data_IF_036104322146
#
_entry.id   IF_036104322146
#
_cell.length_a   1.000
_cell.length_b   1.000
_cell.length_c   1.000
_cell.angle_alpha   90.00
_cell.angle_beta   90.00
_cell.angle_gamma   90.00
#
_symmetry.space_group_name_H-M   'P 1'
#
loop_
_entity.id
_entity.type
_entity.pdbx_description
1 polymer ?
#
# COMPACT_ATOMS: atom_id res chain seq x y z
N UNK A 1 21.81 34.74 10.82
CA UNK A 1 22.77 33.08 10.80
C UNK A 1 21.55 32.76 11.73
N UNK A 2 19.97 33.13 11.90
CA UNK A 2 19.57 32.16 13.02
C UNK A 2 18.32 30.95 11.97
N UNK A 3 18.42 31.59 11.10
CA UNK A 3 17.15 30.56 10.10
C UNK A 3 17.27 29.58 9.65
N UNK A 4 18.73 28.99 9.16
CA UNK A 4 19.24 27.96 8.70
C UNK A 4 19.27 26.43 9.74
N UNK A 5 19.11 26.84 11.30
CA UNK A 5 19.16 25.78 12.56
C UNK A 5 17.68 25.98 12.93
N UNK A 6 16.81 26.26 13.18
CA UNK A 6 15.00 26.42 13.19
C UNK A 6 14.54 25.05 11.89
N UNK A 7 15.11 25.33 10.47
CA UNK A 7 14.52 24.51 9.69
C UNK A 7 15.47 23.37 9.45
N UNK A 8 16.82 22.64 9.67
CA UNK A 8 17.23 21.73 10.16
C UNK A 8 16.44 20.60 11.20
N UNK A 9 16.33 21.13 12.43
CA UNK A 9 15.67 20.61 13.71
C UNK A 9 14.44 20.49 13.07
N UNK A 10 13.48 20.93 12.82
CA UNK A 10 12.03 20.87 11.92
C UNK A 10 12.03 19.76 10.72
N UNK A 11 13.07 19.41 10.03
CA UNK A 11 13.33 18.75 9.65
C UNK A 11 13.56 17.19 9.48
N UNK A 12 14.33 17.50 10.69
CA UNK A 12 14.53 15.79 11.48
C UNK A 12 13.76 15.15 12.06
N UNK A 13 12.87 16.47 13.04
CA UNK A 13 11.86 15.63 13.81
C UNK A 13 10.09 15.14 13.20
N UNK A 14 10.61 16.03 11.52
CA UNK A 14 9.23 15.66 10.41
C UNK A 14 10.28 13.85 9.95
N UNK A 15 10.90 13.70 9.71
CA UNK A 15 11.49 12.29 8.95
C UNK A 15 11.27 11.36 10.13
N UNK A 16 11.59 11.70 11.53
CA UNK A 16 11.66 10.77 12.44
C UNK A 16 10.02 10.33 12.99
N UNK A 17 9.35 11.22 12.91
CA UNK A 17 8.01 10.81 12.98
C UNK A 17 7.14 10.26 11.94
N UNK A 18 7.92 10.47 10.60
CA UNK A 18 6.57 9.50 9.13
C UNK A 18 7.22 8.27 9.10
N UNK A 19 8.81 7.78 9.67
CA UNK A 19 9.32 6.60 10.26
C UNK A 19 8.71 6.22 11.59
N UNK A 20 8.08 6.76 12.39
CA UNK A 20 7.19 5.98 13.37
C UNK A 20 5.91 5.40 12.96
N UNK A 21 4.98 6.72 12.09
CA UNK A 21 3.99 6.30 12.18
C UNK A 21 3.90 5.08 10.60
N UNK A 22 4.74 5.29 10.00
CA UNK A 22 5.27 3.77 9.33
C UNK A 22 5.03 2.40 10.20
N UNK A 23 6.16 2.51 11.22
CA UNK A 23 6.42 1.42 11.64
C UNK A 23 4.97 0.75 12.19
N UNK A 24 4.51 1.47 12.70
CA UNK A 24 3.20 1.62 13.42
C UNK A 24 1.97 0.86 12.65
N UNK A 25 2.30 1.33 11.43
CA UNK A 25 1.17 0.85 10.37
C UNK A 25 1.31 -0.36 9.63
N UNK A 26 3.04 -0.45 9.47
CA UNK A 26 3.02 -1.57 8.87
C UNK A 26 4.77 -1.99 9.32
N UNK A 27 4.95 -3.20 9.93
CA UNK A 27 6.21 -3.54 9.97
C UNK A 27 6.63 -4.43 8.62
N UNK A 28 6.31 -5.16 7.72
CA UNK A 28 6.73 -5.36 7.07
C UNK A 28 7.11 -4.41 5.89
N UNK A 29 6.35 -3.47 5.20
CA UNK A 29 7.07 -2.04 4.49
C UNK A 29 7.97 -1.45 5.33
N UNK A 30 7.45 -1.44 6.83
CA UNK A 30 9.12 -0.38 7.00
C UNK A 30 10.25 -1.01 7.10
N UNK A 31 10.33 -2.68 7.26
CA UNK A 31 11.87 -2.97 7.06
C UNK A 31 11.51 -3.10 5.53
N UNK A 32 11.00 -3.16 4.23
CA UNK A 32 11.29 -2.66 2.70
C UNK A 32 11.73 -1.58 2.78
N UNK A 33 11.35 -0.64 3.44
CA UNK A 33 11.29 1.07 2.79
C UNK A 33 12.46 1.15 3.26
N UNK A 34 12.61 1.07 4.79
CA UNK A 34 14.10 1.15 5.87
C UNK A 34 15.62 1.08 5.26
N UNK A 35 15.35 -0.10 4.19
CA UNK A 35 16.60 -0.48 3.10
C UNK A 35 16.52 0.52 2.05
N UNK A 36 16.02 1.03 1.30
CA UNK A 36 15.80 2.08 0.26
C UNK A 36 17.07 3.03 0.72
N UNK A 37 17.66 3.85 -0.59
CA UNK A 37 18.14 5.05 -0.57
C UNK A 37 17.16 5.98 -0.04
N UNK A 38 18.26 6.62 0.41
CA UNK A 38 17.47 8.12 1.38
C UNK A 38 16.54 8.84 0.43
N UNK A 39 16.69 9.14 -0.61
CA UNK A 39 15.97 9.79 -1.74
C UNK A 39 14.50 8.83 -1.90
N UNK A 40 14.68 7.46 -2.59
CA UNK A 40 13.72 6.68 -3.01
C UNK A 40 12.46 6.61 -1.49
N UNK A 41 13.63 6.13 -0.40
CA UNK A 41 12.90 5.90 1.12
C UNK A 41 11.81 6.91 1.42
N UNK A 42 12.23 8.81 1.10
CA UNK A 42 11.28 9.42 1.17
C UNK A 42 9.78 9.44 0.22
N UNK A 43 10.25 9.06 -0.52
CA UNK A 43 8.92 8.97 -1.69
C UNK A 43 8.10 7.27 -1.49
N UNK A 44 8.94 5.96 -1.16
CA UNK A 44 8.01 5.09 -1.10
C UNK A 44 7.36 5.11 0.67
N UNK A 45 7.69 6.06 1.37
CA UNK A 45 6.94 6.42 2.56
C UNK A 45 5.73 6.91 2.58
N UNK A 46 6.20 8.39 1.91
CA UNK A 46 4.88 9.13 1.31
C UNK A 46 3.59 8.28 0.52
N UNK A 47 4.05 7.47 -0.48
CA UNK A 47 3.35 6.46 -1.16
C UNK A 47 2.43 5.67 -0.33
N UNK A 48 3.38 4.84 0.83
CA UNK A 48 2.91 3.67 1.32
C UNK A 48 1.63 4.61 2.29
N UNK A 49 1.88 5.68 3.25
CA UNK A 49 1.76 6.33 4.36
C UNK A 49 0.20 6.95 3.63
N UNK A 50 0.17 7.44 2.37
CA UNK A 50 -0.82 8.01 1.72
C UNK A 50 -1.89 7.02 1.23
N UNK A 51 -1.39 6.17 1.02
CA UNK A 51 -2.73 4.67 0.59
C UNK A 51 -2.78 3.64 1.60
N UNK A 52 -2.23 3.95 2.86
CA UNK A 52 -2.50 3.56 3.78
C UNK A 52 -3.39 4.61 4.31
N UNK A 53 -3.40 5.56 4.39
CA UNK A 53 -4.72 6.54 4.96
C UNK A 53 -6.06 6.51 4.29
N UNK A 54 -5.98 5.90 2.99
CA UNK A 54 -7.01 5.54 2.18
C UNK A 54 -7.69 4.39 2.72
N UNK A 55 -7.29 3.10 3.00
CA UNK A 55 -7.42 1.67 3.23
C UNK A 55 -7.91 1.21 4.86
N UNK A 56 -7.22 2.83 5.71
CA UNK A 56 -8.19 3.32 7.23
C UNK A 56 -9.53 3.52 6.70
N UNK A 57 -9.95 4.11 6.05
CA UNK A 57 -11.21 5.11 5.22
C UNK A 57 -12.47 3.54 4.22
N UNK A 58 -11.56 2.94 3.51
CA UNK A 58 -12.98 2.02 3.39
C UNK A 58 -12.98 1.05 4.02
N UNK A 59 -11.92 0.50 5.28
CA UNK A 59 -12.08 -0.69 5.98
C UNK A 59 -12.72 -0.22 7.63
N UNK A 60 -12.93 0.82 7.51
CA UNK A 60 -13.09 1.24 8.78
C UNK A 60 -14.95 0.95 9.62
N UNK A 61 -14.93 0.15 10.67
CA UNK A 61 -16.01 -0.73 10.92
C UNK A 61 -17.24 0.51 11.49
N UNK A 62 -16.50 1.53 11.87
CA UNK A 62 -17.37 2.48 12.61
C UNK A 62 -18.16 3.35 11.48
N UNK A 63 -17.93 3.38 10.37
CA UNK A 63 -18.30 4.17 9.05
C UNK A 63 -19.10 3.55 8.34
N UNK A 64 -20.48 3.96 8.21
CA UNK A 64 -21.40 3.38 7.23
C UNK A 64 -20.58 3.61 5.44
N UNK A 65 -21.26 3.00 4.67
CA UNK A 65 -20.63 2.91 3.32
C UNK A 65 -21.17 4.37 2.38
N UNK A 66 -21.97 4.99 2.69
CA UNK A 66 -22.21 6.12 2.15
C UNK A 66 -21.16 7.33 2.55
N UNK A 67 -21.09 7.49 3.96
CA UNK A 67 -20.01 7.82 4.82
C UNK A 67 -18.14 7.93 3.63
N UNK A 68 -18.08 6.44 3.87
CA UNK A 68 -16.84 5.67 3.62
C UNK A 68 -16.80 6.82 1.66
N UNK A 69 -17.59 5.84 1.24
CA UNK A 69 -18.01 6.47 -0.71
C UNK A 69 -17.93 8.09 -0.42
N UNK A 70 -18.29 9.17 0.50
CA UNK A 70 -18.31 10.52 0.45
C UNK A 70 -16.82 10.76 0.55
N UNK A 71 -16.05 10.07 1.87
CA UNK A 71 -14.61 10.33 1.81
C UNK A 71 -13.99 10.46 0.55
N UNK A 72 -13.97 9.17 0.35
CA UNK A 72 -12.83 8.81 -0.44
C UNK A 72 -12.76 9.36 -1.96
N UNK A 73 -14.43 9.20 -2.49
CA UNK A 73 -14.15 10.80 -3.88
C UNK A 73 -14.11 11.83 -3.32
N UNK A 74 -13.84 12.64 -2.48
CA UNK A 74 -13.58 14.04 -1.87
C UNK A 74 -12.48 13.86 -1.72
N UNK A 75 -11.67 12.84 -1.18
CA UNK A 75 -10.50 12.68 -1.65
C UNK A 75 -9.52 13.06 -2.69
N UNK A 76 -10.51 12.05 -3.30
CA UNK A 76 -9.78 11.93 -5.01
C UNK A 76 -10.12 12.89 -5.72
N UNK A 77 -11.26 13.92 -5.60
CA UNK A 77 -11.54 14.77 -6.34
C UNK A 77 -10.27 16.22 -5.96
N UNK A 78 -9.93 16.18 -4.52
CA UNK A 78 -8.96 16.92 -4.21
C UNK A 78 -7.94 16.78 -5.04
N UNK A 79 -7.38 15.97 -5.13
CA UNK A 79 -6.46 15.42 -5.30
C UNK A 79 -6.30 15.67 -7.07
N UNK A 80 -7.17 15.58 -7.57
CA UNK A 80 -7.32 15.64 -9.32
C UNK A 80 -7.31 17.50 -9.28
N UNK A 81 -7.94 17.99 -8.98
CA UNK A 81 -8.74 19.34 -9.24
C UNK A 81 -7.28 20.31 -8.58
N UNK A 82 -6.86 20.21 -7.49
CA UNK A 82 -5.94 20.46 -7.12
C UNK A 82 -4.16 20.65 -7.46
N UNK A 83 -3.80 21.38 -8.62
CA UNK A 83 -2.81 20.69 -9.12
C UNK A 83 -1.26 21.58 -8.95
N UNK A 84 -0.08 21.11 -9.12
CA UNK A 84 0.96 21.58 -8.38
C UNK A 84 0.79 22.83 -9.00
N UNK A 85 0.35 23.75 -9.94
CA UNK A 85 0.46 25.51 -10.18
C UNK A 85 -0.48 25.56 -8.77
N UNK A 86 -0.81 25.31 -8.19
CA UNK A 86 -2.10 25.93 -7.40
C UNK A 86 -1.70 26.00 -5.77
N UNK A 87 -0.59 25.52 -5.54
CA UNK A 87 0.05 24.79 -4.55
C UNK A 87 -1.16 23.85 -3.51
N UNK A 88 -0.84 22.16 -3.84
CA UNK A 88 -1.64 21.40 -3.44
C UNK A 88 -1.62 21.53 -1.41
N UNK A 89 -0.75 22.43 -1.02
CA UNK A 89 -1.01 22.87 0.00
C UNK A 89 -2.16 23.81 0.22
N UNK A 90 -3.00 24.34 -0.21
CA UNK A 90 -4.04 25.04 0.05
C UNK A 90 -5.24 24.44 0.25
N UNK A 91 -5.38 22.93 0.31
CA UNK A 91 -6.44 21.83 0.85
C UNK A 91 -6.31 21.82 2.24
N UNK A 92 -7.51 22.30 2.96
CA UNK A 92 -7.19 22.24 4.29
C UNK A 92 -7.97 20.47 4.59
N UNK A 93 -6.45 19.38 4.87
CA UNK A 93 -7.42 18.21 5.01
C UNK A 93 -7.41 18.43 6.10
N UNK A 94 -6.91 18.88 7.45
CA UNK A 94 -7.59 19.12 9.03
C UNK A 94 -8.98 19.57 9.17
N UNK A 95 -9.17 20.85 8.64
CA UNK A 95 -11.00 21.24 8.59
C UNK A 95 -11.66 20.05 7.78
N UNK A 96 -11.29 19.61 6.83
CA UNK A 96 -12.09 18.39 6.20
C UNK A 96 -12.14 16.80 6.87
N UNK A 97 -11.20 16.53 7.43
CA UNK A 97 -11.15 15.66 8.58
C UNK A 97 -11.75 15.72 10.37
N UNK A 98 -11.88 17.06 10.46
CA UNK A 98 -12.28 17.61 11.65
C UNK A 98 -13.62 16.86 12.48
N UNK A 99 -15.24 16.89 11.35
CA UNK A 99 -15.85 15.41 12.05
C UNK A 99 -15.56 14.49 12.45
N UNK A 100 -14.20 13.57 12.00
CA UNK A 100 -13.89 12.63 11.98
C UNK A 100 -12.45 12.11 12.94
N UNK A 101 -12.43 13.23 13.78
CA UNK A 101 -11.22 13.30 14.58
C UNK A 101 -11.00 12.18 15.55
N UNK A 102 -11.93 11.84 16.41
CA UNK A 102 -12.17 10.64 17.26
C UNK A 102 -12.29 9.17 16.74
N UNK A 103 -12.73 9.02 15.03
CA UNK A 103 -12.93 8.06 14.50
C UNK A 103 -11.62 7.25 13.69
N UNK A 104 -10.83 8.17 13.13
CA UNK A 104 -10.58 8.14 12.11
C UNK A 104 -8.63 7.69 12.84
N UNK A 105 -8.03 7.14 12.32
CA UNK A 105 -6.91 6.79 12.86
C UNK A 105 -6.16 8.39 12.60
N UNK A 106 -4.52 8.65 13.06
CA UNK A 106 -3.62 9.29 12.73
C UNK A 106 -3.29 9.35 11.70
N UNK A 107 -3.18 7.98 10.52
CA UNK A 107 -2.53 7.83 9.41
C UNK A 107 -3.48 8.61 8.43
N UNK A 108 -4.72 8.68 8.76
CA UNK A 108 -5.74 9.19 7.63
C UNK A 108 -5.85 10.85 8.17
N UNK A 109 -5.72 10.87 9.15
CA UNK A 109 -6.12 12.52 9.53
C UNK A 109 -4.64 13.05 9.16
N UNK A 110 -4.10 12.66 8.81
CA UNK A 110 -2.70 13.44 8.90
C UNK A 110 -2.40 13.00 7.00
N UNK A 111 -3.18 12.74 6.03
CA UNK A 111 -2.91 12.58 4.66
C UNK A 111 -1.99 13.67 4.10
N UNK A 112 -2.41 15.15 3.77
CA UNK A 112 -2.18 16.07 3.51
C UNK A 112 -0.74 16.47 3.90
N UNK A 113 0.17 15.41 5.01
CA UNK A 113 0.89 15.98 5.27
C UNK A 113 1.78 14.64 4.13
N UNK A 114 1.83 13.37 4.70
CA UNK A 114 2.14 12.43 3.53
C UNK A 114 2.07 12.53 1.96
N UNK A 115 1.02 13.35 1.23
CA UNK A 115 0.95 13.90 0.27
C UNK A 115 1.99 15.05 -0.35
N UNK A 116 2.23 16.08 1.36
CA UNK A 116 3.42 17.13 0.34
C UNK A 116 4.74 16.22 0.92
N UNK A 117 4.98 15.63 1.92
CA UNK A 117 6.04 15.04 2.06
C UNK A 117 7.51 14.73 0.97
N UNK A 118 6.82 13.90 -0.13
CA UNK A 118 7.79 13.27 -1.63
C UNK A 118 8.33 14.27 -1.87
N UNK A 119 9.54 13.78 -2.70
CA UNK A 119 10.19 14.70 -3.61
C UNK A 119 9.56 15.68 -4.64
N UNK A 120 9.76 16.54 -4.74
CA UNK A 120 8.72 17.15 -5.98
C UNK A 120 8.67 16.71 -7.16
N UNK A 121 9.91 15.92 -7.63
CA UNK A 121 9.90 15.39 -8.70
C UNK A 121 9.17 14.11 -8.76
N UNK A 122 8.58 13.43 -8.56
CA UNK A 122 7.68 12.18 -8.03
C UNK A 122 6.30 12.42 -7.27
N UNK A 123 6.39 13.42 -6.72
CA UNK A 123 4.94 13.63 -5.92
C UNK A 123 3.33 13.93 -6.81
N UNK A 124 3.95 14.16 -8.05
CA UNK A 124 2.59 13.87 -9.01
C UNK A 124 2.12 12.74 -9.34
N UNK A 125 3.11 11.63 -9.39
CA UNK A 125 2.91 10.29 -9.60
C UNK A 125 1.98 9.63 -8.43
N UNK A 126 2.59 10.10 -7.20
CA UNK A 126 1.90 9.57 -5.81
C UNK A 126 0.91 10.56 -5.79
N UNK A 127 0.25 11.16 -5.80
CA UNK A 127 -1.03 12.00 -5.67
C UNK A 127 -1.65 11.42 -6.61
N UNK A 128 -1.54 11.19 -8.05
CA UNK A 128 -2.08 10.65 -9.20
C UNK A 128 -2.49 9.10 -8.87
N UNK A 129 -1.94 8.11 -8.37
CA UNK A 129 -1.98 7.15 -8.02
C UNK A 129 -3.01 6.93 -6.31
N UNK A 130 -2.47 7.92 -5.45
CA UNK A 130 -3.66 8.65 -4.33
C UNK A 130 -4.81 8.40 -5.10
N UNK A 131 -4.99 9.83 -6.09
CA UNK A 131 -6.89 9.76 -6.16
C UNK A 131 -7.40 8.79 -6.73
N UNK A 132 -6.83 7.90 -7.56
CA UNK A 132 -7.21 6.44 -8.84
C UNK A 132 -7.42 5.83 -7.68
N UNK A 133 -6.82 5.58 -6.46
CA UNK A 133 -6.97 4.26 -5.54
C UNK A 133 -8.13 4.88 -4.59
N UNK A 134 -8.41 6.10 -3.96
CA UNK A 134 -9.53 6.81 -3.66
C UNK A 134 -10.53 6.31 -4.51
N UNK A 135 -10.95 7.00 -5.64
CA UNK A 135 -12.32 6.61 -6.36
C UNK A 135 -12.39 4.85 -6.94
N UNK A 136 -11.28 4.45 -6.71
CA UNK A 136 -11.85 2.84 -6.91
C UNK A 136 -11.91 2.38 -5.98
N UNK A 137 -11.59 2.37 -4.41
CA UNK A 137 -12.01 2.23 -3.17
C UNK A 137 -13.85 2.50 -3.30
N UNK A 138 -13.90 3.85 -3.23
CA UNK A 138 -15.66 4.37 -3.19
C UNK A 138 -16.35 3.74 -3.96
N UNK A 139 -15.85 3.50 -5.65
CA UNK A 139 -16.93 2.45 -6.16
C UNK A 139 -16.88 1.14 -5.66
N UNK A 140 -16.07 0.44 -5.60
CA UNK A 140 -16.13 -0.83 -4.58
C UNK A 140 -16.86 -0.91 -2.93
N UNK A 141 -16.80 0.27 -2.68
CA UNK A 141 -17.65 0.62 -0.94
C UNK A 141 -19.33 0.57 -1.56
N UNK A 142 -19.48 1.63 -2.52
CA UNK A 142 -20.73 1.90 -3.08
C UNK A 142 -21.34 0.82 -3.55
N UNK A 143 -20.13 -0.39 -3.90
CA UNK A 143 -21.43 -1.37 -4.50
C UNK A 143 -21.29 -2.61 -3.33
N UNK A 144 -20.57 -2.23 -1.88
CA UNK A 144 -21.01 -3.19 -0.74
C UNK A 144 -19.39 -4.40 -1.20
N UNK A 145 -18.77 -4.15 -2.01
CA UNK A 145 -17.77 -4.87 -2.60
C UNK A 145 -18.01 -6.39 -2.95
N UNK A 146 -19.23 -6.01 -3.87
CA UNK A 146 -20.00 -7.46 -4.93
C UNK A 146 -18.89 -7.80 -5.49
N UNK A 147 -18.12 -8.68 -5.16
CA UNK A 147 -17.40 -10.13 -6.24
C UNK A 147 -18.19 -11.36 -6.74
N UNK A 148 -18.54 -11.27 -7.97
CA UNK A 148 -19.22 -12.23 -8.00
C UNK A 148 -18.56 -13.33 -9.51
N UNK A 149 -17.56 -13.18 -9.60
CA UNK A 149 -16.68 -13.27 -10.98
C UNK A 149 -15.23 -13.38 -10.64
N UNK A 150 -14.37 -14.06 -11.36
CA UNK A 150 -12.57 -14.19 -11.37
C UNK A 150 -13.21 -12.84 -12.01
N UNK A 151 -13.32 -12.42 -12.57
CA UNK A 151 -13.07 -10.77 -13.61
C UNK A 151 -13.22 -9.31 -12.47
N UNK A 152 -14.28 -9.83 -11.84
CA UNK A 152 -14.34 -9.07 -10.52
C UNK A 152 -13.24 -9.04 -9.55
N UNK A 153 -12.98 -10.17 -9.17
CA UNK A 153 -11.80 -10.50 -8.16
C UNK A 153 -10.45 -9.78 -8.65
N UNK A 154 -10.07 -10.09 -10.06
CA UNK A 154 -9.09 -9.59 -10.82
C UNK A 154 -9.10 -8.09 -10.81
N UNK A 155 -10.11 -7.16 -10.68
CA UNK A 155 -10.02 -5.45 -11.06
C UNK A 155 -10.35 -5.46 -9.43
N UNK A 156 -10.50 -6.00 -8.65
CA UNK A 156 -10.90 -5.65 -7.29
C UNK A 156 -8.82 -5.45 -6.80
N UNK A 157 -8.32 -6.87 -6.60
CA UNK A 157 -7.52 -6.92 -6.89
C UNK A 157 -6.46 -5.89 -7.50
N UNK A 158 -6.54 -5.35 -8.37
CA UNK A 158 -5.84 -4.83 -9.18
C UNK A 158 -6.09 -2.94 -8.52
N UNK A 159 -7.58 -3.04 -8.56
CA UNK A 159 -7.59 -1.25 -8.09
C UNK A 159 -6.98 -1.21 -6.83
N UNK A 160 -6.87 -2.10 -5.94
CA UNK A 160 -6.21 -1.80 -4.25
C UNK A 160 -5.25 -1.93 -4.56
N UNK A 161 -4.50 -2.96 -4.80
CA UNK A 161 -2.82 -3.38 -5.06
C UNK A 161 -2.32 -3.52 -6.12
N UNK A 162 -3.03 -3.67 -7.02
CA UNK A 162 -2.29 -3.91 -8.34
C UNK A 162 -1.76 -2.38 -9.29
N UNK A 163 -2.37 -1.32 -8.76
CA UNK A 163 -1.75 0.02 -9.02
C UNK A 163 -0.87 0.48 -7.76
N UNK A 164 -0.89 0.04 -7.11
CA UNK A 164 0.59 0.33 -5.71
C UNK A 164 1.24 -0.60 -6.84
N UNK A 165 1.34 -1.58 -7.06
CA UNK A 165 2.41 -1.74 -7.99
C UNK A 165 3.10 -1.43 -8.63
N UNK A 166 2.22 -0.92 -9.70
CA UNK A 166 2.74 0.30 -10.87
C UNK A 166 3.11 1.59 -10.17
N UNK A 167 2.64 2.15 -9.18
CA UNK A 167 3.60 3.32 -8.48
C UNK A 167 4.94 2.93 -8.22
N UNK A 168 5.36 1.76 -7.46
CA UNK A 168 6.74 1.09 -7.05
C UNK A 168 7.13 1.14 -8.00
N UNK A 169 7.11 1.05 -9.49
CA UNK A 169 7.57 1.06 -11.15
C UNK A 169 7.83 2.17 -11.25
N UNK A 170 7.08 3.46 -11.09
CA UNK A 170 7.20 5.12 -11.27
C UNK A 170 8.32 5.34 -10.58
N UNK A 171 8.01 5.03 -9.57
CA UNK A 171 8.90 5.44 -8.12
C UNK A 171 10.43 4.40 -8.65
N UNK A 172 10.31 3.79 -9.08
CA UNK A 172 11.93 3.14 -9.24
C UNK A 172 12.47 3.99 -10.53
N UNK A 173 11.36 3.59 -11.49
CA UNK A 173 11.99 4.59 -12.71
C UNK A 173 12.35 6.18 -12.63
N UNK A 174 11.73 6.71 -11.76
CA UNK A 174 12.19 8.10 -11.56
C UNK A 174 13.31 8.38 -10.49
N UNK A 175 13.92 7.23 -9.66
CA UNK A 175 14.90 7.03 -8.93
C UNK A 175 16.23 6.55 -9.72
N UNK A 176 16.00 5.67 -11.01
CA UNK A 176 16.72 4.71 -11.37
C UNK A 176 17.22 5.24 -13.02
N UNK A 177 16.46 6.09 -13.17
CA UNK A 177 16.04 5.82 -15.07
C UNK A 177 15.62 4.57 -16.11
N UNK A 178 15.87 3.57 -15.07
CA UNK A 178 15.50 2.29 -15.38
C UNK A 178 13.95 1.90 -15.61
N UNK A 179 13.33 1.19 -16.84
CA UNK A 179 12.28 0.70 -16.58
C UNK A 179 11.87 -1.23 -15.78
N UNK A 180 11.35 -1.18 -14.98
CA UNK A 180 10.74 -2.76 -14.71
C UNK A 180 9.33 -3.19 -15.05
N UNK A 181 9.26 -4.90 -15.83
CA UNK A 181 8.34 -4.83 -15.98
C UNK A 181 6.89 -4.86 -15.33
N UNK A 182 6.27 -3.73 -15.89
CA UNK A 182 4.74 -3.24 -14.96
C UNK A 182 3.98 -4.81 -14.67
N UNK A 183 3.63 -5.63 -15.67
CA UNK A 183 2.95 -6.86 -15.24
C UNK A 183 3.46 -7.59 -14.65
N UNK A 184 4.70 -7.49 -14.14
CA UNK A 184 5.32 -8.43 -13.03
C UNK A 184 4.74 -7.62 -11.69
N UNK A 185 4.56 -6.27 -11.52
CA UNK A 185 4.32 -5.48 -10.35
C UNK A 185 2.66 -5.98 -9.85
N UNK A 186 1.82 -6.18 -11.20
CA UNK A 186 0.57 -6.05 -11.17
C UNK A 186 0.25 -6.95 -10.56
N UNK A 187 0.96 -8.23 -11.25
CA UNK A 187 0.76 -9.58 -10.35
C UNK A 187 1.22 -9.79 -8.93
N UNK A 188 2.10 -9.51 -8.73
CA UNK A 188 2.91 -9.31 -7.29
C UNK A 188 2.06 -8.69 -6.65
N UNK A 189 1.17 -7.56 -6.96
CA UNK A 189 0.22 -6.28 -6.02
C UNK A 189 -1.19 -7.11 -5.92
N UNK A 190 -1.53 -8.25 -7.10
CA UNK A 190 -3.10 -9.37 -7.04
C UNK A 190 -2.62 -10.36 -6.05
N UNK A 191 -1.60 -10.66 -6.25
CA UNK A 191 -0.83 -11.99 -5.48
C UNK A 191 -1.04 -11.38 -3.65
N UNK A 192 -0.43 -10.26 -3.47
CA UNK A 192 -0.10 -9.66 -1.97
C UNK A 192 -1.58 -9.12 -1.71
N UNK A 193 -2.60 -9.08 -2.20
CA UNK A 193 -3.80 -8.93 -1.79
C UNK A 193 -4.41 -9.87 -1.68
N UNK A 194 -4.39 -11.08 -2.52
CA UNK A 194 -5.23 -12.40 -2.14
C UNK A 194 -4.84 -13.13 -1.13
N UNK A 195 -3.85 -12.83 -0.78
CA UNK A 195 -2.96 -13.41 0.50
C UNK A 195 -3.67 -12.70 1.91
N UNK A 196 -3.96 -11.63 1.68
CA UNK A 196 -4.75 -10.56 2.44
C UNK A 196 -6.16 -11.25 2.97
N UNK A 197 -6.71 -11.23 1.68
CA UNK A 197 -8.42 -11.61 1.92
C UNK A 197 -8.41 -13.48 2.12
N UNK A 198 -7.07 -13.99 1.85
CA UNK A 198 -7.16 -15.69 3.02
C UNK A 198 -7.10 -15.06 4.09
N UNK A 199 -5.68 -14.20 4.62
CA UNK A 199 -6.17 -14.38 6.32
C UNK A 199 -7.13 -13.78 6.56
N UNK A 200 -7.64 -12.87 6.30
CA UNK A 200 -8.26 -11.98 6.71
C UNK A 200 -10.16 -12.25 6.58
N UNK A 201 -9.98 -13.64 5.67
CA UNK A 201 -11.75 -13.59 5.70
C UNK A 201 -12.46 -13.86 6.66
N UNK A 202 -12.22 -14.59 7.67
CA UNK A 202 -13.29 -14.32 8.52
C UNK A 202 -13.72 -13.00 9.33
N UNK A 203 -12.49 -12.10 9.70
CA UNK A 203 -12.98 -10.77 10.13
C UNK A 203 -13.70 -10.37 8.92
N UNK A 204 -13.34 -10.27 7.62
CA UNK A 204 -14.18 -9.60 6.29
C UNK A 204 -15.69 -9.85 6.11
N UNK A 205 -15.72 -11.49 6.80
CA UNK A 205 -17.36 -12.25 6.82
C UNK A 205 -17.89 -11.41 7.51
N UNK A 206 -17.58 -11.29 9.23
CA UNK A 206 -17.90 -10.96 10.84
C UNK A 206 -18.58 -9.23 9.89
N UNK A 207 -17.69 -8.24 9.02
CA UNK A 207 -17.99 -7.19 8.61
C UNK A 207 -19.18 -7.30 7.09
N UNK A 208 -19.73 -8.79 6.83
CA UNK A 208 -20.88 -8.59 5.97
C UNK A 208 -20.15 -8.75 4.37
N UNK A 209 -18.92 -8.71 4.77
CA UNK A 209 -18.02 -8.49 3.19
C UNK A 209 -17.42 -10.09 2.79
N UNK A 210 -17.51 -10.69 1.80
CA UNK A 210 -16.84 -11.49 1.26
C UNK A 210 -16.29 -11.30 -0.19
N UNK A 211 -14.74 -11.22 0.17
CA UNK A 211 -14.19 -10.97 -1.28
C UNK A 211 -13.94 -12.41 -2.42
N UNK A 212 -15.00 -13.62 -1.80
CA UNK A 212 -14.98 -14.54 -2.79
C UNK A 212 -15.42 -14.91 -3.88
N UNK A 213 -15.42 -15.04 -4.98
CA UNK A 213 -16.31 -14.87 -6.62
C UNK A 213 -17.34 -16.20 -5.64
N UNK A 214 -18.54 -15.57 -6.57
CA UNK A 214 -19.34 -16.95 -6.38
C UNK A 214 -19.31 -18.38 -6.64
N UNK A 215 -19.45 -18.77 -5.81
CA UNK A 215 -19.30 -20.80 -5.98
C UNK A 215 -18.20 -21.15 -5.62
N UNK A 216 -16.87 -20.14 -5.38
CA UNK A 216 -15.62 -20.09 -5.05
C UNK A 216 -15.62 -20.67 -3.67
N UNK A 217 -14.21 -21.78 -3.15
CA UNK A 217 -14.25 -22.18 -2.00
C UNK A 217 -12.38 -21.61 -1.71
N UNK A 218 -11.98 -22.06 -0.52
CA UNK A 218 -10.70 -21.67 0.06
C UNK A 218 -9.44 -22.47 -1.10
N UNK A 219 -9.32 -23.30 -1.50
CA UNK A 219 -9.13 -24.13 -3.05
C UNK A 219 -9.07 -22.95 -4.05
N UNK A 220 -10.15 -22.58 -4.11
CA UNK A 220 -9.76 -21.74 -5.43
C UNK A 220 -9.36 -20.50 -5.50
N UNK A 221 -9.39 -20.02 -3.95
CA UNK A 221 -8.20 -19.03 -3.55
C UNK A 221 -7.24 -18.90 -3.48
N UNK A 222 -6.85 -20.37 -2.98
CA UNK A 222 -5.17 -20.67 -2.57
C UNK A 222 -4.88 -20.78 -4.46
N UNK A 223 -5.63 -21.44 -5.27
CA UNK A 223 -4.72 -21.41 -6.96
C UNK A 223 -5.04 -20.26 -7.23
N UNK A 224 -5.59 -19.33 -7.19
CA UNK A 224 -5.84 -17.97 -7.27
C UNK A 224 -4.22 -17.49 -6.83
N UNK A 225 -4.08 -17.20 -5.81
CA UNK A 225 -3.04 -16.68 -5.02
C UNK A 225 -1.64 -17.37 -5.32
N UNK A 226 -1.56 -18.75 -5.56
CA UNK A 226 0.02 -19.18 -6.14
C UNK A 226 -0.11 -18.55 -7.51
N UNK A 227 -1.41 -18.77 -8.56
CA UNK A 227 -1.01 -18.49 -10.11
C UNK A 227 -0.45 -16.87 -9.82
N UNK A 228 -1.26 -16.03 -8.98
CA UNK A 228 -0.16 -14.62 -8.91
C UNK A 228 1.02 -14.49 -8.10
N UNK A 229 0.98 -14.96 -7.21
CA UNK A 229 2.78 -15.41 -7.07
C UNK A 229 3.83 -15.85 -7.35
N UNK A 230 3.28 -16.84 -8.08
CA UNK A 230 4.21 -17.44 -9.00
C UNK A 230 5.07 -16.88 -10.33
N UNK A 231 3.77 -16.16 -11.15
CA UNK A 231 3.95 -15.29 -11.94
C UNK A 231 4.84 -14.40 -11.84
N UNK A 232 4.78 -13.65 -10.62
CA UNK A 232 5.73 -12.46 -10.01
C UNK A 232 7.20 -13.36 -9.88
N UNK A 233 7.53 -14.45 -9.09
CA UNK A 233 8.53 -14.76 -8.83
C UNK A 233 9.08 -15.06 -10.05
N UNK A 234 8.49 -15.86 -11.16
CA UNK A 234 9.25 -15.92 -11.87
C UNK A 234 10.26 -14.58 -12.57
N UNK A 235 9.27 -13.81 -12.50
CA UNK A 235 9.98 -12.28 -13.63
C UNK A 235 11.25 -11.25 -11.99
N UNK A 236 10.73 -11.42 -10.83
CA UNK A 236 11.33 -11.10 -10.03
C UNK A 236 13.51 -11.26 -9.82
N UNK A 237 13.42 -12.49 -10.43
CA UNK A 237 14.94 -12.65 -11.05
C UNK A 237 15.74 -11.94 -11.92
N UNK A 238 14.66 -11.23 -12.73
CA UNK A 238 15.21 -10.19 -13.81
C UNK A 238 15.50 -8.51 -13.40
N UNK A 239 14.50 -8.37 -12.02
CA UNK A 239 14.87 -7.19 -11.54
C UNK A 239 16.31 -7.11 -11.46
N UNK A 240 17.05 -5.84 -11.29
CA UNK A 240 18.74 -5.70 -11.03
C UNK A 240 18.68 -5.59 -9.32
N UNK A 241 19.60 -6.39 -8.80
CA UNK A 241 19.59 -6.98 -7.29
C UNK A 241 20.45 -5.77 -6.57
N UNK A 242 19.98 -4.44 -6.87
CA UNK A 242 20.12 -3.61 -5.96
C UNK A 242 18.81 -3.38 -5.08
N UNK A 243 19.34 -2.20 -4.11
CA UNK A 243 18.06 -1.98 -2.60
C UNK A 243 17.19 -1.81 -2.68
N UNK A 244 16.77 -1.55 -4.65
CA UNK A 244 14.97 -1.61 -4.87
C UNK A 244 14.65 -2.75 -5.23
N UNK A 245 15.30 -3.84 -4.80
CA UNK A 245 14.47 -5.37 -5.10
C UNK A 245 14.13 -5.58 -3.83
N UNK A 246 14.33 -4.98 -2.74
CA UNK A 246 13.91 -5.41 -1.10
C UNK A 246 12.03 -4.89 -1.11
N UNK A 247 11.58 -3.85 -2.45
CA UNK A 247 10.50 -3.14 -1.96
C UNK A 247 9.53 -4.40 -2.71
N UNK A 248 9.85 -5.39 -3.19
CA UNK A 248 9.20 -6.30 -4.28
C UNK A 248 9.70 -7.92 -3.62
N UNK A 249 11.03 -8.29 -3.31
CA UNK A 249 10.93 -9.20 -2.87
C UNK A 249 11.01 -9.70 -1.13
N UNK A 250 11.06 -8.81 -0.67
CA UNK A 250 10.29 -8.72 1.36
C UNK A 250 9.26 -9.59 0.83
N UNK A 251 8.25 -8.14 0.36
CA UNK A 251 6.54 -8.85 0.50
C UNK A 251 6.20 -10.19 -0.36
N UNK A 252 7.24 -11.11 -1.19
CA UNK A 252 7.49 -11.60 -1.89
C UNK A 252 7.24 -12.68 -1.35
N UNK A 253 8.66 -12.79 -0.69
CA UNK A 253 8.74 -14.04 0.10
C UNK A 253 7.89 -14.42 1.60
N UNK A 254 7.93 -13.30 2.22
CA UNK A 254 6.16 -12.76 2.90
C UNK A 254 5.30 -13.42 3.11
N UNK A 255 4.66 -13.15 1.71
CA UNK A 255 3.47 -13.20 1.18
C UNK A 255 3.49 -14.89 0.97
N UNK A 256 4.50 -15.83 0.51
CA UNK A 256 4.46 -17.27 0.06
C UNK A 256 4.57 -18.00 1.36
N UNK A 257 5.65 -17.38 2.47
CA UNK A 257 5.95 -18.25 3.57
C UNK A 257 4.38 -17.65 4.72
N UNK A 258 3.53 -16.85 4.20
CA UNK A 258 2.44 -16.59 4.82
C UNK A 258 1.07 -17.27 4.20
N UNK A 259 1.33 -17.68 2.69
CA UNK A 259 0.33 -18.73 2.07
C UNK A 259 0.86 -20.04 2.43
N UNK A 260 1.54 -20.87 2.91
CA UNK A 260 2.36 -21.70 3.48
C UNK A 260 1.73 -22.45 4.62
N UNK A 261 1.97 -20.80 5.51
CA UNK A 261 1.23 -21.09 6.74
C UNK A 261 -0.32 -21.61 6.55
N UNK A 262 -1.01 -20.82 5.79
CA UNK A 262 -2.34 -20.60 5.78
C UNK A 262 -2.84 -22.07 5.84
N UNK A 263 -2.27 -22.94 4.58
CA UNK A 263 -2.10 -24.25 3.85
C UNK A 263 -2.25 -25.44 4.58
N UNK A 264 -1.56 -24.45 6.13
CA UNK A 264 -0.89 -25.79 7.13
C UNK A 264 -1.87 -25.44 8.00
N UNK A 265 -2.91 -24.55 8.33
CA UNK A 265 -4.03 -24.51 8.96
C UNK A 265 -4.03 -23.30 10.08
N UNK A 266 -2.26 -22.45 10.08
CA UNK A 266 -1.99 -21.91 10.69
C UNK A 266 -2.71 -19.94 10.25
N UNK A 267 -3.08 -18.93 11.48
CA UNK A 267 -3.37 -17.70 11.31
C UNK A 267 -2.61 -17.03 10.14
N UNK A 268 -1.16 -16.63 10.33
CA UNK A 268 -0.10 -15.83 10.93
C UNK A 268 1.05 -16.31 11.13
N UNK A 269 1.49 -16.06 10.20
CA UNK A 269 3.13 -15.52 10.96
C UNK A 269 3.44 -14.98 11.48
N UNK A 270 4.07 -15.75 12.56
CA UNK A 270 5.36 -15.15 13.92
C UNK A 270 6.27 -14.19 13.72
N UNK A 271 6.65 -13.59 14.82
CA UNK A 271 7.57 -12.50 14.51
C UNK A 271 9.04 -12.82 14.30
N UNK A 272 9.07 -14.14 14.92
CA UNK A 272 10.15 -15.10 15.02
C UNK A 272 10.45 -15.38 13.14
N UNK A 273 9.59 -16.02 12.74
CA UNK A 273 9.48 -16.56 11.71
C UNK A 273 9.94 -14.99 10.42
N UNK A 274 8.93 -14.29 10.57
CA UNK A 274 9.19 -13.43 9.85
C UNK A 274 10.83 -12.92 10.17
N UNK A 275 11.17 -12.45 10.85
CA UNK A 275 12.73 -12.27 11.03
C UNK A 275 13.62 -13.03 10.27
N UNK A 276 13.18 -14.15 10.86
CA UNK A 276 14.34 -15.35 10.20
C UNK A 276 14.23 -15.45 8.54
N UNK A 277 13.15 -15.19 7.93
CA UNK A 277 12.93 -15.11 6.41
C UNK A 277 13.32 -13.61 5.70
N UNK A 278 13.85 -12.84 6.75
CA UNK A 278 14.41 -11.60 6.10
C UNK A 278 16.05 -12.13 6.36
N UNK A 279 16.47 -12.73 7.61
CA UNK A 279 18.02 -12.61 7.69
C UNK A 279 18.20 -13.80 6.52
N UNK A 280 17.35 -14.79 6.31
CA UNK A 280 18.34 -15.96 4.85
C UNK A 280 17.89 -14.85 3.89
N UNK A 281 17.01 -14.03 3.51
CA UNK A 281 17.09 -13.37 2.47
C UNK A 281 18.49 -12.15 2.37
N UNK A 282 18.80 -11.57 3.39
CA UNK A 282 20.21 -10.80 3.32
C UNK A 282 21.62 -11.73 3.39
N UNK A 283 21.08 -12.39 3.46
CA UNK A 283 22.57 -13.89 3.55
C UNK A 283 22.62 -14.02 1.73
N UNK A 284 21.61 -14.62 1.34
CA UNK A 284 21.73 -14.91 0.30
C UNK A 284 22.36 -13.81 -0.71
N UNK A 285 21.80 -12.42 -0.81
CA UNK A 285 22.55 -11.18 -1.22
C UNK A 285 23.88 -10.80 -0.95
N UNK A 286 24.52 -11.26 0.43
CA UNK A 286 25.91 -11.12 0.16
C UNK A 286 26.81 -12.04 -0.25
N UNK A 287 25.91 -13.04 0.21
CA UNK A 287 26.81 -14.79 -0.99
C UNK A 287 27.37 -14.26 -2.39
#
# INVERSE_FOLDING_TARGET
MSDLSISRTHGMNLQTDVLRVLEETSRTFHISITRLPSKLQKAATAAYLSMRALDEIEDHIGLNNACKEKLLHKVSWVLQTHTASDGFTHFDFDTFFRPYQTELPEVTLRIGEWLSYPPEGIAPHIRYAAATMADRMAYWVGRNWKIRTETDLNRYTFDVAGKVGLLSCDLWSWFSGRQIDRAFAIQLGRGLQAVNILRNREEDVQRQVDFYPLGWRQEHMFTYTHNNLNRAKEKVKFIPQDAFVYLFEIPLVLAEATLDALENGDTKLTRRQVRQIINQLDERKRA
#
